data_IF_249776137801
#
_entry.id   IF_249776137801
#
_cell.length_a   1.000
_cell.length_b   1.000
_cell.length_c   1.000
_cell.angle_alpha   90.00
_cell.angle_beta   90.00
_cell.angle_gamma   90.00
#
_symmetry.space_group_name_H-M   'P 1'
#
loop_
_entity.id
_entity.type
_entity.pdbx_description
1 polymer ?
#
# COMPACT_ATOMS: atom_id res chain seq x y z
N UNK A 1 41.46 21.12 -22.19
CA UNK A 1 40.84 20.98 -20.72
C UNK A 1 38.67 21.01 -21.42
N UNK A 2 38.82 21.48 -22.91
CA UNK A 2 37.33 21.09 -23.51
C UNK A 2 37.10 19.74 -24.13
N UNK A 3 38.01 18.94 -24.34
CA UNK A 3 37.54 17.99 -25.07
C UNK A 3 36.75 16.70 -23.88
N UNK A 4 37.13 17.06 -22.50
CA UNK A 4 36.56 16.33 -21.74
C UNK A 4 35.45 16.61 -21.16
N UNK A 5 35.16 17.44 -21.46
CA UNK A 5 33.72 18.31 -21.27
C UNK A 5 32.38 18.31 -22.12
N UNK A 6 33.19 17.93 -23.41
CA UNK A 6 31.87 17.33 -24.70
C UNK A 6 31.61 16.44 -24.79
N UNK A 7 32.01 15.46 -23.89
CA UNK A 7 32.16 13.88 -24.13
C UNK A 7 31.17 14.00 -22.67
N UNK A 8 30.96 14.72 -21.71
CA UNK A 8 30.03 14.59 -20.63
C UNK A 8 28.61 14.87 -20.61
N UNK A 9 28.47 15.28 -22.19
CA UNK A 9 27.10 15.99 -22.07
C UNK A 9 26.29 15.21 -23.47
N UNK A 10 27.11 13.85 -23.73
CA UNK A 10 26.27 13.24 -24.80
C UNK A 10 26.37 11.70 -24.46
N UNK A 11 25.43 10.88 -24.82
CA UNK A 11 25.82 9.64 -25.06
C UNK A 11 26.46 9.15 -26.44
N UNK A 12 27.54 8.68 -26.22
CA UNK A 12 27.98 8.34 -27.78
C UNK A 12 28.11 6.44 -27.90
N UNK A 13 27.50 5.89 -28.87
CA UNK A 13 27.44 4.83 -29.27
C UNK A 13 28.38 4.69 -30.64
N UNK A 14 29.02 3.46 -30.47
CA UNK A 14 29.90 3.12 -31.71
C UNK A 14 29.79 1.67 -32.29
N UNK A 15 29.65 1.71 -33.24
CA UNK A 15 29.52 -0.50 -33.64
C UNK A 15 28.76 -0.94 -33.25
N UNK A 16 27.03 -0.38 -33.03
CA UNK A 16 25.90 -1.49 -32.96
C UNK A 16 25.40 -2.05 -33.98
N UNK A 17 26.03 -3.24 -33.58
CA UNK A 17 25.33 -4.10 -34.60
C UNK A 17 24.50 -5.56 -34.03
N UNK A 18 23.65 -4.63 -33.04
CA UNK A 18 22.36 -5.74 -32.29
C UNK A 18 21.39 -5.86 -33.71
N UNK A 19 21.13 -7.50 -33.68
CA UNK A 19 20.13 -8.02 -34.75
C UNK A 19 20.36 -7.42 -36.21
N UNK A 20 19.52 -6.68 -36.93
CA UNK A 20 19.72 -6.12 -37.93
C UNK A 20 20.30 -4.38 -38.12
N UNK A 21 20.97 -3.97 -37.30
CA UNK A 21 21.86 -2.79 -37.19
C UNK A 21 23.27 -3.09 -38.08
N UNK A 22 23.67 -2.30 -38.27
CA UNK A 22 24.37 -2.21 -39.67
C UNK A 22 25.97 -1.94 -39.19
N UNK A 23 26.19 -1.60 -37.83
CA UNK A 23 27.67 -1.02 -37.62
C UNK A 23 27.24 0.80 -37.20
N UNK A 24 26.32 0.52 -36.59
CA UNK A 24 25.86 2.00 -36.45
C UNK A 24 26.63 3.16 -35.47
N UNK A 25 27.29 3.78 -35.38
CA UNK A 25 27.39 5.25 -34.50
C UNK A 25 26.83 5.87 -34.97
N UNK A 26 26.11 6.51 -33.40
CA UNK A 26 25.49 7.67 -33.16
C UNK A 26 25.98 8.36 -31.72
N UNK A 27 25.56 9.95 -31.85
CA UNK A 27 25.76 10.55 -30.43
C UNK A 27 24.44 11.11 -30.49
N UNK A 28 23.61 10.86 -29.03
CA UNK A 28 22.33 11.15 -28.45
C UNK A 28 22.83 12.23 -27.38
N UNK A 29 22.13 13.79 -27.40
CA UNK A 29 22.39 14.64 -26.35
C UNK A 29 21.24 14.28 -25.02
N UNK A 30 22.34 14.36 -23.70
CA UNK A 30 21.81 13.91 -22.82
C UNK A 30 20.91 15.52 -22.20
N UNK A 31 19.94 14.91 -21.33
CA UNK A 31 18.69 15.98 -21.39
C UNK A 31 17.64 15.89 -21.73
N UNK A 32 17.73 16.00 -23.37
CA UNK A 32 17.24 15.98 -24.46
C UNK A 32 15.77 14.62 -24.25
N UNK A 33 14.66 15.28 -25.00
CA UNK A 33 13.92 14.33 -25.65
C UNK A 33 13.61 13.99 -27.05
N UNK A 34 14.43 12.92 -27.13
CA UNK A 34 15.05 12.05 -28.35
C UNK A 34 13.73 11.11 -29.09
N UNK A 35 13.56 11.27 -30.39
CA UNK A 35 12.85 10.09 -30.67
C UNK A 35 13.49 9.64 -31.75
N UNK A 36 13.15 8.19 -32.03
CA UNK A 36 14.06 7.05 -32.93
C UNK A 36 12.71 6.96 -33.78
N UNK A 37 12.91 7.23 -35.14
CA UNK A 37 11.95 7.37 -36.03
C UNK A 37 12.27 5.96 -36.86
N UNK A 38 11.22 5.95 -37.91
CA UNK A 38 11.79 4.73 -39.32
C UNK A 38 10.64 3.97 -39.31
N UNK A 39 11.00 3.52 -40.39
CA UNK A 39 10.04 2.16 -40.93
C UNK A 39 9.99 1.01 -40.40
N UNK A 40 8.78 -0.06 -40.39
CA UNK A 40 8.73 -1.05 -39.28
C UNK A 40 9.94 -1.78 -39.78
N UNK A 41 11.03 -2.74 -38.85
CA UNK A 41 11.67 -3.52 -39.27
C UNK A 41 13.10 -2.72 -38.99
N UNK A 42 13.44 -1.40 -39.37
CA UNK A 42 14.65 -0.77 -39.43
C UNK A 42 15.47 -0.65 -38.22
N UNK A 43 14.95 -0.91 -37.26
CA UNK A 43 16.40 -1.18 -36.15
C UNK A 43 16.22 -0.39 -34.70
N UNK A 44 14.77 -0.07 -34.81
CA UNK A 44 14.32 1.13 -33.61
C UNK A 44 14.73 0.89 -32.47
N UNK A 45 13.65 0.03 -32.45
CA UNK A 45 13.65 -1.12 -30.64
C UNK A 45 15.17 -1.87 -30.52
N UNK A 46 15.80 -2.34 -31.45
CA UNK A 46 17.27 -2.73 -31.15
C UNK A 46 18.28 -1.85 -30.80
N UNK A 47 18.11 -0.53 -31.34
CA UNK A 47 18.89 0.30 -31.02
C UNK A 47 18.32 0.96 -29.70
N UNK A 48 16.98 1.01 -29.22
CA UNK A 48 16.70 1.85 -27.87
C UNK A 48 17.34 0.44 -27.20
N UNK A 49 16.20 -0.36 -26.89
CA UNK A 49 15.94 -1.29 -25.81
C UNK A 49 17.25 -2.21 -25.91
N UNK A 50 17.66 -3.00 -26.92
CA UNK A 50 18.18 -4.16 -27.06
C UNK A 50 19.90 -3.95 -27.23
N UNK A 51 20.23 -2.55 -27.17
CA UNK A 51 21.72 -2.25 -27.22
C UNK A 51 21.83 -1.19 -26.48
N UNK A 52 21.10 -0.20 -26.37
CA UNK A 52 21.03 1.23 -25.16
C UNK A 52 20.50 0.87 -23.55
N UNK A 53 19.11 0.60 -23.83
CA UNK A 53 18.91 0.27 -22.43
C UNK A 53 19.67 -1.13 -21.79
N UNK A 54 19.93 -2.27 -22.36
CA UNK A 54 19.94 -3.58 -22.10
C UNK A 54 21.32 -3.46 -21.63
N UNK A 55 22.33 -2.52 -22.21
CA UNK A 55 23.83 -2.53 -21.84
C UNK A 55 23.78 -1.64 -20.66
N UNK A 56 23.04 -0.08 -20.43
CA UNK A 56 22.62 0.40 -19.19
C UNK A 56 22.63 0.04 -18.24
N UNK A 57 21.53 -1.33 -18.28
CA UNK A 57 21.03 -1.76 -17.17
C UNK A 57 22.30 -2.75 -16.49
N UNK A 58 23.12 -3.20 -17.91
CA UNK A 58 24.42 -4.30 -17.41
C UNK A 58 25.15 -3.42 -16.48
N UNK A 59 25.80 -2.32 -17.23
CA UNK A 59 26.84 -1.54 -16.65
C UNK A 59 26.32 -1.36 -14.92
N UNK A 60 24.68 -0.74 -15.11
CA UNK A 60 24.51 -0.58 -13.48
C UNK A 60 24.59 -2.20 -12.87
N UNK A 61 23.84 -3.28 -12.95
CA UNK A 61 23.83 -4.12 -12.33
C UNK A 61 25.66 -4.59 -12.09
N UNK A 62 27.02 -4.46 -12.86
CA UNK A 62 28.15 -4.27 -12.66
C UNK A 62 28.68 -4.19 -11.54
N UNK A 63 27.91 -2.21 -11.45
CA UNK A 63 28.22 -1.34 -10.45
C UNK A 63 27.86 -2.07 -8.76
N UNK A 64 26.73 -2.81 -8.99
CA UNK A 64 26.02 -3.17 -7.62
C UNK A 64 27.63 -4.73 -6.88
N UNK A 65 27.26 -4.80 -5.88
CA UNK A 65 28.06 -6.04 -5.24
C UNK A 65 27.79 -7.00 -5.50
N UNK A 66 28.68 -8.39 -5.21
CA UNK A 66 28.88 -9.48 -5.94
C UNK A 66 27.58 -10.37 -5.38
N UNK A 67 26.82 -10.02 -4.58
CA UNK A 67 26.09 -10.85 -3.27
C UNK A 67 24.60 -10.11 -4.61
N UNK A 68 24.74 -8.96 -4.51
CA UNK A 68 23.16 -8.42 -5.53
C UNK A 68 23.31 -9.26 -6.53
N UNK A 69 24.52 -9.00 -7.53
CA UNK A 69 24.49 -9.14 -8.68
C UNK A 69 23.79 -11.42 -9.26
N UNK A 70 24.09 -11.62 -8.14
CA UNK A 70 23.65 -13.25 -8.21
C UNK A 70 22.23 -13.12 -7.97
N UNK A 71 20.87 -12.50 -7.55
CA UNK A 71 19.74 -12.05 -7.86
C UNK A 71 19.23 -11.73 -8.71
N UNK A 72 20.34 -10.60 -9.33
CA UNK A 72 19.55 -9.65 -10.30
C UNK A 72 19.96 -10.71 -12.03
N UNK A 73 20.44 -11.62 -11.81
CA UNK A 73 21.62 -12.58 -13.20
C UNK A 73 22.24 -11.49 -14.06
N UNK A 74 23.04 -12.40 -14.48
CA UNK A 74 23.93 -11.99 -15.49
C UNK A 74 23.98 -11.40 -17.01
N UNK A 75 23.45 -10.37 -17.52
CA UNK A 75 22.97 -10.08 -18.74
C UNK A 75 24.01 -10.22 -19.53
N UNK A 76 23.60 -10.49 -20.79
CA UNK A 76 24.77 -10.48 -22.01
C UNK A 76 25.12 -9.28 -22.49
N UNK A 77 26.27 -8.54 -22.45
CA UNK A 77 26.97 -7.62 -23.00
C UNK A 77 25.89 -7.31 -24.44
N UNK A 78 25.31 -5.93 -25.00
CA UNK A 78 25.23 -5.42 -25.91
C UNK A 78 26.17 -6.39 -27.63
N UNK A 79 25.73 -6.61 -28.61
CA UNK A 79 26.96 -6.14 -29.54
C UNK A 79 27.08 -5.11 -30.09
N UNK A 80 28.17 -4.31 -29.38
CA UNK A 80 28.18 -2.74 -29.67
C UNK A 80 29.97 -2.60 -29.29
N UNK A 81 30.82 -1.63 -30.33
CA UNK A 81 31.78 -1.68 -29.99
C UNK A 81 32.46 -0.59 -28.35
N UNK A 82 31.41 0.27 -28.45
CA UNK A 82 31.50 0.92 -27.38
C UNK A 82 30.57 1.43 -27.10
N UNK A 83 30.14 2.07 -25.55
CA UNK A 83 28.87 3.40 -25.12
C UNK A 83 29.29 4.17 -24.14
N UNK A 84 29.55 5.26 -24.64
CA UNK A 84 30.56 5.63 -23.49
C UNK A 84 28.94 6.87 -23.05
N UNK A 85 29.10 7.35 -21.87
CA UNK A 85 28.26 8.15 -21.08
C UNK A 85 26.64 7.46 -20.59
N UNK A 86 26.31 6.47 -20.98
CA UNK A 86 25.59 5.65 -20.31
C UNK A 86 24.83 5.90 -18.97
N UNK A 87 24.30 6.81 -18.61
CA UNK A 87 22.76 7.10 -17.20
C UNK A 87 22.30 5.50 -16.79
N UNK A 88 21.74 4.93 -15.34
CA UNK A 88 20.77 4.50 -15.00
C UNK A 88 20.12 4.25 -16.13
N UNK A 89 19.73 3.56 -16.38
CA UNK A 89 18.15 3.13 -17.30
C UNK A 89 17.24 2.62 -17.28
N UNK A 90 15.90 2.82 -17.44
CA UNK A 90 14.79 3.02 -17.14
C UNK A 90 13.92 2.40 -18.10
N UNK A 91 13.51 1.05 -18.86
CA UNK A 91 12.27 0.99 -20.09
C UNK A 91 10.75 1.07 -19.72
N UNK A 92 10.17 1.18 -20.30
CA UNK A 92 8.43 1.26 -20.08
C UNK A 92 8.09 1.14 -21.54
N UNK A 93 8.28 -0.59 -21.46
CA UNK A 93 7.59 -1.08 -22.91
C UNK A 93 5.95 -1.57 -22.78
N UNK A 94 5.72 -1.79 -23.75
CA UNK A 94 4.22 -2.65 -23.80
C UNK A 94 4.18 -4.06 -23.18
N UNK A 95 5.26 -4.63 -22.74
CA UNK A 95 4.42 -6.20 -22.02
C UNK A 95 3.77 -5.77 -20.98
N UNK A 96 2.59 -6.87 -21.23
CA UNK A 96 2.20 -7.43 -20.35
C UNK A 96 2.63 -6.91 -18.88
N UNK A 97 1.99 -6.28 -18.17
CA UNK A 97 1.83 -6.55 -16.54
C UNK A 97 1.91 -7.73 -15.90
N UNK A 98 3.10 -8.33 -14.86
CA UNK A 98 2.76 -9.27 -14.23
C UNK A 98 1.78 -9.99 -14.39
N UNK A 99 1.33 -11.36 -14.30
CA UNK A 99 -0.09 -12.32 -13.86
C UNK A 99 -0.06 -12.16 -12.48
N UNK A 100 0.17 -11.21 -11.39
CA UNK A 100 -0.07 -11.28 -10.07
C UNK A 100 -1.56 -10.91 -9.88
N UNK A 101 -2.76 -11.80 -9.44
CA UNK A 101 -3.79 -11.76 -9.10
C UNK A 101 -3.99 -10.75 -8.36
N UNK A 102 -3.03 -10.52 -7.47
CA UNK A 102 -3.50 -8.77 -6.49
C UNK A 102 -3.00 -7.78 -6.49
N UNK A 103 -2.55 -7.62 -8.29
CA UNK A 103 -1.85 -6.49 -8.47
C UNK A 103 -3.47 -5.86 -9.22
N UNK A 104 -3.11 -4.44 -9.01
CA UNK A 104 -4.35 -3.43 -8.99
C UNK A 104 -3.89 -2.40 -9.45
N UNK A 105 -4.76 -1.27 -10.70
CA UNK A 105 -4.42 0.16 -10.74
C UNK A 105 -3.93 0.92 -9.45
N UNK A 106 -4.66 1.11 -8.57
CA UNK A 106 -3.87 1.65 -7.16
C UNK A 106 -1.81 1.13 -6.21
N UNK A 107 -2.71 -0.34 -6.40
CA UNK A 107 -1.27 -0.70 -6.03
C UNK A 107 0.17 -0.54 -7.19
N UNK A 108 -0.06 -0.55 -8.32
CA UNK A 108 0.87 -0.09 -9.69
C UNK A 108 1.18 1.41 -9.13
N UNK A 109 0.46 2.51 -8.81
CA UNK A 109 1.07 3.42 -8.79
C UNK A 109 1.02 4.18 -7.09
N UNK A 110 1.39 3.09 -6.65
CA UNK A 110 1.33 3.55 -5.05
C UNK A 110 0.44 4.21 -4.33
N UNK A 111 -0.86 4.74 -5.12
CA UNK A 111 -1.45 5.37 -4.43
C UNK A 111 -2.42 4.41 -3.40
N UNK A 112 -2.59 3.15 -3.39
CA UNK A 112 -3.38 2.47 -2.17
C UNK A 112 -2.76 2.04 -1.00
N UNK A 113 -1.03 2.24 -0.98
CA UNK A 113 -0.40 2.17 0.17
C UNK A 113 -0.74 4.13 0.69
N UNK A 114 -0.41 4.95 0.05
CA UNK A 114 -0.79 6.53 0.78
C UNK A 114 -2.27 6.34 0.90
N UNK A 115 -3.44 5.77 0.61
CA UNK A 115 -4.95 5.64 1.09
C UNK A 115 -4.76 4.49 2.11
N UNK A 116 -4.43 3.36 2.62
CA UNK A 116 -3.99 3.12 3.68
C UNK A 116 -3.35 3.67 4.63
N UNK A 117 -2.61 4.65 4.45
CA UNK A 117 -1.65 5.49 6.09
C UNK A 117 -2.65 6.80 5.56
N UNK A 118 -3.36 6.78 4.82
CA UNK A 118 -4.39 8.32 5.28
C UNK A 118 -6.21 7.70 5.42
N UNK A 119 -6.19 6.47 5.58
CA UNK A 119 -7.43 6.07 6.27
C UNK A 119 -6.97 5.42 7.77
N UNK A 120 -5.71 5.32 7.80
CA UNK A 120 -5.67 4.86 9.55
C UNK A 120 -5.07 5.85 10.25
N UNK A 121 -5.12 7.02 9.58
CA UNK A 121 -4.82 8.44 10.52
C UNK A 121 -5.54 9.59 10.98
N UNK A 122 -6.56 9.37 9.80
CA UNK A 122 -8.18 10.07 9.44
C UNK A 122 -9.19 9.75 9.55
N UNK A 123 -9.64 8.40 8.96
CA UNK A 123 -10.75 7.70 9.20
C UNK A 123 -11.32 7.63 10.16
N UNK A 124 -12.56 8.09 10.36
CA UNK A 124 -14.01 8.01 10.75
C UNK A 124 -14.29 6.54 11.56
N UNK A 125 -13.77 5.95 12.68
CA UNK A 125 -14.27 4.67 12.31
C UNK A 125 -15.79 4.37 13.16
N UNK A 126 -16.48 3.57 12.32
CA UNK A 126 -17.57 3.14 12.47
C UNK A 126 -17.96 1.74 13.00
N UNK A 127 -19.04 1.12 14.09
CA UNK A 127 -19.03 -0.22 13.82
C UNK A 127 -19.56 -1.16 13.14
N UNK A 128 -19.26 -2.36 12.42
CA UNK A 128 -19.74 -3.14 11.57
C UNK A 128 -20.53 -3.60 11.79
N UNK A 129 -21.17 -3.27 13.17
CA UNK A 129 -22.88 -4.53 13.25
C UNK A 129 -23.63 -3.36 13.68
N UNK A 130 -23.70 -2.58 14.22
CA UNK A 130 -24.53 -1.13 14.45
C UNK A 130 -24.42 0.47 13.38
N UNK A 131 -23.52 0.70 13.22
CA UNK A 131 -22.88 1.38 12.24
C UNK A 131 -22.86 2.67 13.04
N UNK A 132 -22.73 2.44 14.14
CA UNK A 132 -22.45 3.36 15.03
C UNK A 132 -21.19 4.35 15.04
N UNK A 133 -20.98 5.56 15.75
CA UNK A 133 -19.00 5.96 15.69
C UNK A 133 -18.41 5.27 16.61
N UNK A 134 -17.52 5.14 16.66
CA UNK A 134 -16.69 4.19 17.87
C UNK A 134 -15.51 5.39 17.82
N UNK A 135 -15.39 5.81 19.32
CA UNK A 135 -14.20 6.88 19.68
C UNK A 135 -13.40 5.77 20.65
N UNK A 136 -12.41 6.30 20.92
CA UNK A 136 -11.40 5.81 22.04
C UNK A 136 -12.14 5.99 22.84
N UNK A 137 -12.31 5.33 23.78
CA UNK A 137 -12.68 5.10 25.23
C UNK A 137 -11.58 5.52 26.55
N UNK A 138 -11.64 6.50 27.44
CA UNK A 138 -11.02 6.45 28.18
C UNK A 138 -11.24 5.52 29.89
N UNK A 139 -10.37 5.72 30.92
CA UNK A 139 -10.46 4.85 31.72
C UNK A 139 -11.61 5.05 32.67
N UNK A 140 -11.96 5.95 32.86
CA UNK A 140 -13.02 7.19 33.35
C UNK A 140 -14.44 6.38 32.57
N UNK A 141 -14.38 6.96 31.01
CA UNK A 141 -15.41 6.30 30.17
C UNK A 141 -15.73 5.08 30.60
N UNK A 142 -14.88 3.91 30.43
CA UNK A 142 -15.29 2.94 30.90
C UNK A 142 -15.84 2.31 32.33
N UNK A 143 -15.17 2.97 33.25
CA UNK A 143 -15.94 2.80 34.56
C UNK A 143 -17.31 2.96 34.35
N UNK A 144 -17.93 4.02 33.90
CA UNK A 144 -19.16 4.79 33.82
C UNK A 144 -19.96 3.23 32.81
N UNK A 145 -19.52 2.91 31.84
CA UNK A 145 -20.13 2.41 30.87
C UNK A 145 -20.25 0.78 32.02
N UNK A 146 -19.55 0.40 32.47
CA UNK A 146 -19.42 -0.60 33.51
C UNK A 146 -20.80 -0.64 34.50
N UNK A 147 -20.81 0.66 35.28
CA UNK A 147 -21.45 0.60 36.28
C UNK A 147 -22.63 1.06 35.48
N UNK A 148 -22.79 1.79 34.63
CA UNK A 148 -24.54 1.48 34.24
C UNK A 148 -24.85 0.32 33.66
N UNK A 149 -24.18 -0.48 33.18
CA UNK A 149 -24.29 -1.99 32.78
C UNK A 149 -24.78 -2.65 33.86
N UNK A 150 -23.83 -2.60 34.67
CA UNK A 150 -24.35 -3.38 36.22
C UNK A 150 -25.32 -2.80 36.80
N UNK A 151 -26.02 -1.76 36.86
CA UNK A 151 -27.37 -1.07 37.70
C UNK A 151 -28.15 -1.75 36.39
N UNK A 152 -27.81 -1.64 35.00
CA UNK A 152 -29.57 -2.32 34.27
C UNK A 152 -29.38 -3.97 34.46
N UNK A 153 -28.26 -4.64 34.72
CA UNK A 153 -28.25 -5.93 35.01
C UNK A 153 -28.64 -6.28 36.34
N UNK A 154 -29.07 -5.64 37.29
CA UNK A 154 -29.57 -5.74 38.69
C UNK A 154 -27.98 -6.18 39.61
N UNK A 155 -26.45 -6.00 38.93
CA UNK A 155 -25.74 -7.06 39.71
C UNK A 155 -24.84 -6.04 40.77
N UNK A 156 -23.81 -6.72 41.82
CA UNK A 156 -23.55 -5.98 42.52
C UNK A 156 -21.64 -5.59 42.60
N UNK A 157 -21.58 -7.57 41.76
CA UNK A 157 -20.15 -6.99 41.65
C UNK A 157 -19.59 -7.03 40.00
N UNK A 158 -18.44 -6.74 39.57
CA UNK A 158 -17.77 -7.79 38.28
C UNK A 158 -16.51 -8.08 38.76
N UNK A 159 -15.99 -8.71 37.51
CA UNK A 159 -14.87 -9.24 37.72
C UNK A 159 -13.94 -8.56 36.64
N UNK A 160 -12.83 -8.10 36.53
CA UNK A 160 -12.19 -7.64 35.95
C UNK A 160 -11.13 -8.49 35.29
N UNK A 161 -10.96 -8.36 33.96
CA UNK A 161 -9.92 -9.68 33.45
C UNK A 161 -9.42 -8.86 32.56
N UNK A 162 -7.97 -8.68 32.07
CA UNK A 162 -7.11 -8.30 31.65
C UNK A 162 -6.27 -9.75 30.23
N UNK A 163 -7.40 -9.34 28.81
CA UNK A 163 -6.86 -10.49 27.81
C UNK A 163 -5.34 -10.62 27.35
N UNK A 164 -4.19 -10.76 27.83
CA UNK A 164 -2.94 -10.79 28.14
C UNK A 164 -2.74 -11.62 26.50
N UNK A 165 -3.26 -12.74 26.05
CA UNK A 165 -2.84 -13.31 25.12
C UNK A 165 -4.30 -13.80 24.12
N UNK A 166 -4.21 -13.65 23.19
CA UNK A 166 -5.46 -13.35 22.37
C UNK A 166 -5.22 -14.51 20.96
N UNK A 167 -5.55 -15.64 20.76
CA UNK A 167 -5.54 -16.58 19.58
C UNK A 167 -3.98 -16.47 19.17
N UNK A 168 -3.04 -16.94 20.23
CA UNK A 168 -2.00 -17.19 19.65
C UNK A 168 -1.03 -18.71 20.02
N UNK A 169 -0.09 -18.75 19.88
CA UNK A 169 0.38 -19.99 20.22
C UNK A 169 1.65 -20.00 21.03
N UNK A 170 1.85 -21.16 22.04
CA UNK A 170 2.95 -20.88 22.76
C UNK A 170 1.96 -21.47 24.40
N UNK A 171 3.15 -21.61 24.91
CA UNK A 171 2.87 -22.90 26.43
C UNK A 171 3.03 -21.80 27.58
N UNK A 172 3.09 -20.28 27.20
CA UNK A 172 2.77 -19.55 28.31
C UNK A 172 3.19 -19.18 29.63
N UNK A 173 4.39 -20.20 30.30
CA UNK A 173 4.41 -20.97 31.65
C UNK A 173 5.12 -19.81 32.17
N UNK A 174 6.40 -19.05 31.18
CA UNK A 174 6.49 -17.78 31.98
C UNK A 174 5.54 -16.50 32.46
N UNK A 175 4.84 -16.50 31.40
CA UNK A 175 3.81 -15.54 31.48
C UNK A 175 3.28 -15.90 32.57
N UNK A 176 2.56 -16.51 33.28
CA UNK A 176 1.96 -17.40 34.00
C UNK A 176 1.83 -17.16 35.66
N UNK A 177 3.64 -17.43 35.21
CA UNK A 177 4.23 -17.71 36.50
C UNK A 177 4.75 -15.64 37.06
N UNK A 178 4.89 -15.12 35.95
CA UNK A 178 4.94 -13.38 36.29
C UNK A 178 3.70 -12.84 36.98
N UNK A 179 2.87 -13.00 36.08
CA UNK A 179 1.54 -12.56 36.80
C UNK A 179 0.98 -13.46 38.23
N UNK A 180 1.42 -15.03 38.27
CA UNK A 180 1.38 -14.61 40.15
C UNK A 180 2.41 -14.60 41.02
N UNK A 181 3.94 -13.85 40.40
CA UNK A 181 5.01 -13.43 41.07
C UNK A 181 4.19 -12.30 41.66
N UNK A 182 3.36 -11.44 40.74
CA UNK A 182 3.00 -10.05 40.96
C UNK A 182 1.58 -9.78 41.86
N UNK A 183 1.19 -11.49 42.06
CA UNK A 183 -0.20 -11.27 43.33
C UNK A 183 -1.23 -11.41 42.84
N UNK A 184 -1.63 -11.93 41.23
CA UNK A 184 -2.51 -12.49 40.90
C UNK A 184 -2.72 -13.93 41.35
N UNK A 185 -4.32 -14.38 41.22
CA UNK A 185 -4.10 -15.73 42.19
C UNK A 185 -4.67 -16.62 40.59
N UNK A 186 -5.43 -15.83 40.11
CA UNK A 186 -6.75 -16.65 39.04
C UNK A 186 -6.52 -16.16 37.94
N UNK A 187 -6.34 -17.28 36.27
CA UNK A 187 -6.72 -16.93 35.26
C UNK A 187 -7.75 -17.50 34.10
N UNK A 188 -8.33 -17.12 33.38
CA UNK A 188 -8.88 -17.91 32.73
C UNK A 188 -8.38 -18.22 31.59
N UNK A 189 -8.07 -19.39 31.17
CA UNK A 189 -7.68 -19.81 30.24
C UNK A 189 -8.20 -20.98 29.35
N UNK A 190 -8.36 -20.27 28.07
CA UNK A 190 -9.62 -21.17 26.90
C UNK A 190 -11.16 -21.02 27.71
N UNK A 191 -11.65 -20.57 27.95
CA UNK A 191 -12.66 -20.18 28.90
C UNK A 191 -12.74 -20.74 30.04
N UNK A 192 -11.88 -21.37 30.52
CA UNK A 192 -12.19 -22.11 31.79
C UNK A 192 -11.05 -21.11 32.78
N UNK A 193 -11.38 -21.58 34.12
CA UNK A 193 -10.88 -20.75 35.40
C UNK A 193 -9.64 -21.83 35.83
N UNK A 194 -8.66 -20.88 36.18
CA UNK A 194 -7.19 -21.93 36.31
C UNK A 194 -7.04 -21.24 37.98
N UNK A 195 -6.39 -21.75 38.50
CA UNK A 195 -5.89 -20.95 39.86
C UNK A 195 -4.13 -21.23 39.26
N UNK A 196 -3.76 -19.99 39.08
CA UNK A 196 -2.25 -19.74 38.69
C UNK A 196 -1.07 -20.55 39.96
N UNK A 197 -1.39 -21.09 40.85
CA UNK A 197 -0.85 -21.59 41.78
C UNK A 197 -0.69 -23.39 41.45
N UNK A 198 -1.98 -23.65 40.47
CA UNK A 198 -1.89 -24.97 39.99
C UNK A 198 -0.61 -25.21 38.55
N UNK A 199 -0.05 -25.96 37.99
CA UNK A 199 0.60 -26.74 36.96
C UNK A 199 -0.36 -27.08 36.21
N UNK A 200 -0.46 -25.80 35.14
CA UNK A 200 -0.81 -25.31 34.14
C UNK A 200 -0.18 -26.08 32.49
N UNK A 201 -0.85 -26.90 31.88
CA UNK A 201 0.15 -27.27 30.78
C UNK A 201 -0.66 -26.74 29.39
N UNK A 202 -0.06 -25.97 28.93
CA UNK A 202 -0.58 -25.56 27.45
C UNK A 202 0.04 -25.85 26.22
N UNK A 203 -0.22 -26.54 25.30
CA UNK A 203 0.06 -26.75 23.91
C UNK A 203 0.85 -25.85 23.17
N UNK A 204 2.04 -26.18 22.78
CA UNK A 204 3.14 -25.11 22.43
C UNK A 204 1.75 -24.86 20.58
N UNK A 205 1.87 -25.66 20.14
CA UNK A 205 1.16 -25.66 19.02
C UNK A 205 -0.32 -25.31 18.62
N UNK A 206 -0.95 -25.71 19.81
CA UNK A 206 -2.38 -24.51 19.76
C UNK A 206 -2.34 -23.12 20.07
N UNK A 207 -3.48 -22.58 19.14
CA UNK A 207 -3.65 -20.89 19.88
C UNK A 207 -4.55 -21.09 21.40
N UNK A 208 -3.90 -20.23 22.21
CA UNK A 208 -4.77 -20.18 23.09
C UNK A 208 -4.99 -18.61 23.40
N UNK A 209 -6.04 -18.37 24.03
CA UNK A 209 -6.81 -17.17 25.13
C UNK A 209 -6.24 -17.06 26.56
N UNK A 210 -5.90 -16.22 26.66
CA UNK A 210 -5.46 -16.00 28.81
C UNK A 210 -5.82 -14.69 28.92
N UNK A 211 -6.37 -14.93 29.98
CA UNK A 211 -7.28 -13.44 30.63
C UNK A 211 -6.94 -13.66 32.75
N UNK A 212 -6.25 -12.43 32.77
CA UNK A 212 -5.82 -12.41 33.80
C UNK A 212 -7.04 -12.05 34.38
N UNK A 213 -7.20 -12.56 36.01
CA UNK A 213 -8.36 -11.74 37.04
C UNK A 213 -7.77 -10.78 37.68
N UNK A 214 -8.19 -9.60 37.20
CA UNK A 214 -7.13 -9.06 37.97
C UNK A 214 -7.68 -8.41 39.38
N UNK A 215 -9.38 -8.19 39.40
CA UNK A 215 -9.77 -8.02 40.69
C UNK A 215 -11.36 -8.83 40.10
N UNK A 216 -12.05 -8.38 42.23
CA UNK A 216 -13.48 -8.60 41.58
C UNK A 216 -14.08 -7.40 42.65
N UNK A 217 -14.57 -6.93 42.28
CA UNK A 217 -15.02 -5.11 42.41
C UNK A 217 -16.54 -5.02 42.67
N UNK A 218 -16.62 -4.69 44.24
CA UNK A 218 -18.08 -3.98 44.23
C UNK A 218 -18.58 -3.01 43.29
N UNK A 219 -19.47 -2.60 42.06
CA UNK A 219 -19.77 -1.90 41.28
C UNK A 219 -19.76 -0.34 42.26
N UNK A 220 -20.14 0.06 43.64
CA UNK A 220 -20.37 1.19 44.01
C UNK A 220 -18.71 1.62 44.58
N UNK A 221 -17.89 1.00 44.90
CA UNK A 221 -16.06 1.30 45.13
C UNK A 221 -16.19 1.43 43.53
N UNK A 222 -15.91 2.95 43.71
CA UNK A 222 -15.18 3.74 42.33
C UNK A 222 -14.10 3.20 42.49
N UNK A 223 -13.58 3.52 43.23
CA UNK A 223 -11.57 3.95 43.80
C UNK A 223 -11.63 2.58 43.03
N UNK A 224 -11.88 1.48 43.68
CA UNK A 224 -11.15 -0.20 43.53
C UNK A 224 -11.40 -0.13 41.98
N UNK A 225 -12.40 0.08 41.39
CA UNK A 225 -12.85 -0.40 40.31
C UNK A 225 -11.98 0.34 38.83
N UNK A 226 -12.00 1.80 39.45
CA UNK A 226 -10.99 2.49 38.39
C UNK A 226 -9.58 1.96 38.58
N UNK A 227 -8.83 1.75 39.42
CA UNK A 227 -7.84 1.05 39.66
C UNK A 227 -7.78 0.01 39.06
N UNK A 228 -8.47 -0.81 38.97
CA UNK A 228 -8.78 -2.56 38.63
C UNK A 228 -8.64 -2.40 37.02
N UNK A 229 -9.51 -1.20 36.37
CA UNK A 229 -9.69 -0.85 34.74
C UNK A 229 -8.28 -0.58 34.22
N UNK A 230 -8.01 -0.11 35.04
CA UNK A 230 -6.73 0.80 34.66
C UNK A 230 -5.16 -0.03 34.49
N UNK A 231 -5.46 -1.03 35.79
CA UNK A 231 -4.10 -2.28 36.02
C UNK A 231 -4.95 -3.45 34.79
N UNK A 232 -5.52 -3.49 34.23
CA UNK A 232 -6.66 -4.70 33.12
C UNK A 232 -6.20 -3.73 31.74
N UNK A 233 -6.30 -2.30 31.46
CA UNK A 233 -5.87 -1.63 30.35
C UNK A 233 -4.20 -1.86 30.45
N UNK A 234 -3.76 -1.85 31.07
CA UNK A 234 -2.12 -1.67 31.44
C UNK A 234 -1.30 -2.87 30.97
N UNK A 235 -1.69 -4.39 31.32
CA UNK A 235 -1.47 -5.54 31.62
C UNK A 235 -1.99 -6.12 29.92
N UNK A 236 -3.01 -5.69 29.77
CA UNK A 236 -3.75 -6.28 27.58
C UNK A 236 -3.42 -5.46 27.10
N UNK A 237 -2.55 -4.05 26.97
CA UNK A 237 -2.28 -2.91 25.96
C UNK A 237 -3.66 -2.62 25.75
N UNK A 238 -4.67 -2.31 26.83
CA UNK A 238 -5.67 -1.50 26.04
C UNK A 238 -6.77 -2.35 26.18
N UNK A 239 -6.80 -3.15 26.49
CA UNK A 239 -8.02 -4.00 26.69
C UNK A 239 -8.98 -4.31 28.10
N UNK A 240 -10.46 -4.42 28.40
CA UNK A 240 -10.87 -4.81 29.53
C UNK A 240 -12.05 -5.52 29.44
N UNK A 241 -11.90 -6.68 29.68
CA UNK A 241 -13.30 -7.14 30.17
C UNK A 241 -13.82 -7.38 31.15
N UNK A 242 -15.13 -6.64 31.57
CA UNK A 242 -15.81 -6.90 32.39
C UNK A 242 -16.60 -7.80 32.46
N UNK A 243 -16.99 -8.81 33.14
CA UNK A 243 -17.49 -9.96 33.57
C UNK A 243 -18.72 -10.06 34.50
N UNK A 244 -19.65 -9.97 34.45
CA UNK A 244 -20.89 -10.22 35.49
C UNK A 244 -21.10 -11.67 35.41
N UNK A 245 -22.17 -12.20 36.25
CA UNK A 245 -22.75 -13.47 36.83
C UNK A 245 -23.08 -14.19 35.39
N UNK A 246 -23.91 -13.89 34.52
CA UNK A 246 -24.35 -14.26 33.58
C UNK A 246 -23.82 -13.67 31.82
N UNK A 247 -23.13 -12.15 32.27
CA UNK A 247 -23.08 -11.35 31.08
C UNK A 247 -21.42 -10.99 30.77
N UNK A 248 -20.35 -10.91 29.93
CA UNK A 248 -19.95 -10.33 29.96
C UNK A 248 -19.41 -9.38 28.94
N UNK A 249 -18.41 -8.25 28.63
CA UNK A 249 -18.14 -7.78 27.76
C UNK A 249 -16.25 -6.59 27.46
N UNK A 250 -16.57 -6.82 25.78
CA UNK A 250 -14.91 -6.71 25.86
C UNK A 250 -14.88 -5.17 25.90
N UNK A 251 -14.30 -3.94 26.46
CA UNK A 251 -13.90 -2.85 25.97
C UNK A 251 -12.89 -2.89 25.77
N UNK A 252 -12.35 -1.48 25.01
CA UNK A 252 -10.75 -1.46 24.45
C UNK A 252 -10.89 0.35 24.68
N UNK A 253 -9.47 0.05 25.58
CA UNK A 253 -8.99 1.89 24.98
C UNK A 253 -8.81 2.37 23.66
N UNK A 254 -8.96 1.37 23.09
CA UNK A 254 -8.35 1.49 21.57
C UNK A 254 -9.81 2.21 20.53
N UNK A 255 -10.85 0.79 20.50
CA UNK A 255 -11.78 0.94 19.75
C UNK A 255 -12.86 0.03 20.57
N UNK A 256 -13.91 0.46 21.10
CA UNK A 256 -15.11 -0.46 21.43
C UNK A 256 -16.11 0.19 21.09
N UNK A 257 -17.37 -0.51 20.44
CA UNK A 257 -18.61 0.23 20.33
C UNK A 257 -19.25 0.29 21.80
N UNK A 258 -20.08 1.43 22.01
CA UNK A 258 -21.03 1.30 23.27
C UNK A 258 -22.36 1.14 23.17
N UNK A 259 -23.11 0.76 21.90
CA UNK A 259 -24.07 0.30 21.75
C UNK A 259 -23.96 -1.62 21.66
N UNK A 260 -23.00 -2.26 20.77
CA UNK A 260 -23.14 -4.08 20.73
C UNK A 260 -21.94 -4.38 21.21
N UNK A 261 -20.81 -3.59 22.26
CA UNK A 261 -20.09 -4.41 22.46
C UNK A 261 -18.49 -4.54 21.73
N UNK A 262 -18.72 -4.30 20.31
CA UNK A 262 -18.02 -4.91 19.65
C UNK A 262 -16.47 -3.86 19.71
N UNK A 263 -15.44 -4.65 19.91
CA UNK A 263 -13.71 -4.42 20.06
C UNK A 263 -13.38 -3.98 18.66
N UNK A 264 -13.28 -3.03 18.44
CA UNK A 264 -12.62 -3.08 16.57
C UNK A 264 -11.27 -2.92 16.87
N UNK A 265 -10.25 -3.94 16.20
CA UNK A 265 -8.98 -3.98 16.08
C UNK A 265 -8.42 -2.36 15.90
N UNK A 266 -7.02 -2.56 16.44
CA UNK A 266 -6.23 -1.88 16.08
C UNK A 266 -5.96 -0.82 14.77
N UNK A 267 -6.57 0.43 14.41
CA UNK A 267 -6.01 0.94 13.40
C UNK A 267 -5.23 1.86 12.37
N UNK A 268 -4.72 0.63 11.89
CA UNK A 268 -3.58 0.64 11.43
C UNK A 268 -3.06 0.79 9.93
N UNK A 269 -2.32 1.01 8.85
CA UNK A 269 -2.26 0.86 7.64
C UNK A 269 -2.61 -0.80 7.21
N UNK A 270 -2.09 -1.49 7.56
CA UNK A 270 -2.16 -3.00 7.31
C UNK A 270 -3.57 -3.67 7.64
N UNK A 271 -4.61 -2.65 8.46
CA UNK A 271 -5.92 -3.67 8.38
C UNK A 271 -6.36 -2.91 6.94
N UNK A 272 -6.09 -1.70 6.10
CA UNK A 272 -6.51 -1.50 4.65
C UNK A 272 -5.63 -2.27 3.73
N UNK A 273 -4.76 -3.50 4.15
CA UNK A 273 -4.45 -4.04 2.77
C UNK A 273 -4.74 -5.33 2.59
N UNK A 274 -5.49 -5.60 1.88
CA UNK A 274 -5.74 -6.96 1.18
C UNK A 274 -4.19 -8.64 0.92
N UNK A 275 -3.40 -7.49 0.83
CA UNK A 275 -1.95 -8.73 1.31
C UNK A 275 -1.65 -9.09 2.36
N UNK A 276 -2.16 -8.30 4.00
CA UNK A 276 -1.65 -8.62 5.08
C UNK A 276 -3.08 -9.50 5.49
N UNK A 277 -2.51 -10.48 6.39
CA UNK A 277 -3.70 -11.57 7.29
C UNK A 277 -4.70 -10.50 7.98
N UNK A 278 -3.92 -8.89 8.70
CA UNK A 278 -4.70 -8.28 9.50
C UNK A 278 -5.79 -7.64 8.75
N UNK A 279 -5.84 -7.92 7.45
CA UNK A 279 -7.17 -6.58 5.98
C UNK A 279 -7.45 -7.42 5.20
N UNK A 280 -7.09 -8.63 5.45
CA UNK A 280 -7.97 -9.47 3.91
C UNK A 280 -9.00 -9.99 4.52
N UNK A 281 -10.02 -10.13 3.33
CA UNK A 281 -10.91 -11.25 3.73
C UNK A 281 -10.60 -12.42 4.21
N UNK A 282 -11.12 -13.15 5.14
CA UNK A 282 -10.92 -14.19 5.95
C UNK A 282 -11.04 -15.37 4.90
N UNK A 283 -12.26 -15.81 4.14
CA UNK A 283 -12.17 -16.49 3.03
C UNK A 283 -11.67 -16.66 1.70
N UNK A 284 -11.46 -15.32 1.69
CA UNK A 284 -10.82 -15.81 -0.09
C UNK A 284 -9.22 -14.68 0.54
N UNK A 285 -8.74 -15.16 1.53
CA UNK A 285 -7.56 -14.55 1.08
C UNK A 285 -6.94 -13.25 0.51
N UNK A 286 -7.80 -12.14 0.21
CA UNK A 286 -7.62 -11.14 -0.10
C UNK A 286 -7.70 -11.34 -1.75
N UNK A 287 -8.13 -12.36 -2.29
CA UNK A 287 -8.36 -12.46 -3.83
C UNK A 287 -9.52 -11.74 -4.19
N UNK A 288 -10.47 -11.89 -3.63
CA UNK A 288 -11.98 -10.84 -3.56
C UNK A 288 -12.80 -12.34 -4.22
N UNK A 289 -11.76 -13.68 -4.79
CA UNK A 289 -13.08 -14.27 -5.91
C UNK A 289 -12.43 -15.94 -5.15
N UNK A 290 -13.57 -16.56 -5.67
CA UNK A 290 -13.46 -18.14 -4.50
C UNK A 290 -12.25 -19.16 -4.88
N UNK A 291 -11.51 -18.78 -5.93
CA UNK A 291 -10.19 -19.47 -5.84
C UNK A 291 -9.37 -19.01 -7.40
N UNK A 292 -7.98 -19.16 -7.07
CA UNK A 292 -7.54 -18.52 -8.34
C UNK A 292 -7.86 -18.57 -9.73
N UNK A 293 -8.44 -19.49 -9.46
CA UNK A 293 -9.29 -19.82 -11.20
C UNK A 293 -10.58 -19.93 -11.15
N UNK A 294 -11.54 -19.15 -10.36
CA UNK A 294 -12.76 -18.90 -10.63
C UNK A 294 -12.63 -17.27 -11.07
N UNK A 295 -13.80 -17.11 -11.73
CA UNK A 295 -14.17 -15.58 -11.71
C UNK A 295 -15.67 -15.36 -10.94
N UNK A 296 -15.72 -16.48 -10.10
CA UNK A 296 -16.74 -16.25 -9.14
C UNK A 296 -15.94 -14.85 -7.94
N UNK A 297 -17.04 -14.26 -7.85
CA UNK A 297 -16.50 -12.93 -6.65
C UNK A 297 -16.74 -13.87 -4.86
N UNK A 298 -15.74 -13.52 -4.02
CA UNK A 298 -16.19 -14.31 -2.43
C UNK A 298 -17.10 -14.32 -2.39
N UNK A 299 -17.89 -14.74 -1.55
CA UNK A 299 -19.46 -14.64 -1.48
C UNK A 299 -19.49 -13.76 0.40
N UNK A 300 -18.28 -13.88 1.18
CA UNK A 300 -17.97 -12.93 2.48
C UNK A 300 -18.02 -11.14 1.68
N UNK A 301 -16.80 -11.21 1.04
CA UNK A 301 -16.79 -9.95 0.51
C UNK A 301 -16.85 -9.28 -0.82
N UNK A 302 -17.62 -10.03 -1.21
CA UNK A 302 -18.18 -9.81 -2.56
C UNK A 302 -17.59 -9.14 -3.86
N UNK A 303 -16.00 -9.92 -3.28
CA UNK A 303 -15.12 -9.19 -4.32
C UNK A 303 -14.36 -7.85 -3.67
N UNK A 304 -14.68 -7.49 -3.27
CA UNK A 304 -13.80 -6.23 -2.24
C UNK A 304 -12.62 -6.85 -1.93
N UNK A 305 -12.14 -7.67 -1.58
CA UNK A 305 -10.89 -8.26 -0.74
C UNK A 305 -10.53 -7.80 0.54
N UNK A 306 -11.30 -7.28 1.16
CA UNK A 306 -11.18 -6.77 2.32
C UNK A 306 -12.07 -6.98 3.52
N UNK A 307 -11.48 -7.19 4.73
CA UNK A 307 -12.55 -7.91 5.99
C UNK A 307 -13.65 -6.37 6.41
N UNK A 308 -14.61 -6.75 7.06
CA UNK A 308 -15.79 -5.99 7.76
C UNK A 308 -15.42 -4.86 7.84
N UNK A 309 -14.38 -4.78 8.98
CA UNK A 309 -13.40 -3.86 9.87
C UNK A 309 -12.79 -2.71 9.28
N UNK A 310 -12.20 -3.24 8.13
CA UNK A 310 -11.65 -2.19 7.08
C UNK A 310 -12.33 -1.50 6.49
N UNK A 311 -13.46 -1.86 6.12
CA UNK A 311 -14.81 -1.05 5.60
C UNK A 311 -15.49 -0.22 6.10
N UNK A 312 -15.35 -0.66 7.78
CA UNK A 312 -15.87 -0.09 8.68
C UNK A 312 -15.42 1.60 8.88
N UNK A 313 -14.44 1.92 8.10
CA UNK A 313 -13.43 3.42 8.70
C UNK A 313 -13.88 4.24 7.19
N UNK A 314 -14.40 4.98 7.27
CA UNK A 314 -14.56 6.06 6.60
C UNK A 314 -13.89 7.89 6.33
N UNK A 315 -13.60 7.92 5.60
CA UNK A 315 -13.52 9.70 4.84
C UNK A 315 -14.64 10.04 3.95
N UNK A 316 -15.34 11.47 4.58
CA UNK A 316 -16.36 11.87 3.86
C UNK A 316 -16.85 11.09 3.51
N UNK A 317 -17.40 9.90 4.31
CA UNK A 317 -18.85 8.95 4.28
C UNK A 317 -18.32 7.97 3.61
N UNK A 318 -17.02 7.52 2.89
CA UNK A 318 -16.54 6.77 1.69
C UNK A 318 -15.46 5.76 2.55
N UNK A 319 -15.54 4.46 2.53
CA UNK A 319 -14.91 3.46 2.76
C UNK A 319 -13.72 3.44 1.64
N UNK A 320 -12.50 3.14 1.98
CA UNK A 320 -11.39 3.01 0.90
C UNK A 320 -11.89 2.14 -0.08
N UNK A 321 -12.63 1.23 -0.03
CA UNK A 321 -12.91 -0.23 -1.39
C UNK A 321 -13.92 0.96 -2.52
N UNK A 322 -14.79 1.67 -1.75
CA UNK A 322 -16.03 2.54 -2.51
C UNK A 322 -14.65 3.76 -3.05
N UNK A 323 -13.68 4.41 -2.35
CA UNK A 323 -12.87 5.19 -3.49
C UNK A 323 -11.99 4.66 -4.50
N UNK A 324 -11.89 3.30 -3.90
CA UNK A 324 -10.80 2.71 -4.97
C UNK A 324 -11.82 2.32 -6.24
N UNK A 325 -12.85 2.00 -5.95
CA UNK A 325 -14.57 1.40 -7.35
C UNK A 325 -14.09 2.91 -7.93
N UNK A 326 -14.28 4.28 -7.28
CA UNK A 326 -14.12 5.73 -7.94
C UNK A 326 -13.37 5.47 -9.44
N UNK A 327 -14.05 5.90 -10.72
CA UNK A 327 -13.10 6.53 -11.46
C UNK A 327 -11.85 7.57 -11.00
N UNK A 328 -10.91 7.53 -11.41
CA UNK A 328 -9.41 8.26 -11.23
C UNK A 328 -10.18 9.94 -11.17
N UNK A 329 -10.81 10.38 -12.37
CA UNK A 329 -11.65 11.46 -11.85
C UNK A 329 -12.19 11.71 -11.37
N UNK A 330 -12.82 10.72 -10.49
CA UNK A 330 -14.23 10.83 -9.52
C UNK A 330 -13.79 10.98 -8.31
N UNK A 331 -12.20 10.25 -8.10
CA UNK A 331 -11.54 10.00 -7.19
C UNK A 331 -10.76 11.19 -6.90
N UNK A 332 -9.90 11.66 -7.97
CA UNK A 332 -9.35 12.89 -7.51
C UNK A 332 -10.39 13.96 -7.46
N UNK A 333 -11.54 14.19 -7.92
CA UNK A 333 -12.98 15.40 -7.60
C UNK A 333 -13.02 14.93 -6.09
N UNK A 334 -13.37 13.79 -5.34
CA UNK A 334 -13.73 13.43 -4.11
C UNK A 334 -12.65 13.89 -3.47
N UNK A 335 -11.00 13.86 -3.84
CA UNK A 335 -10.09 14.30 -2.18
C UNK A 335 -9.12 15.84 -2.54
N UNK A 336 -9.53 16.55 -3.79
CA UNK A 336 -9.79 17.75 -3.50
C UNK A 336 -11.17 18.66 -2.63
N UNK A 337 -12.01 18.14 -2.92
CA UNK A 337 -13.10 18.46 -1.69
C UNK A 337 -13.01 17.99 -0.30
N UNK A 338 -12.09 16.66 -0.24
CA UNK A 338 -11.95 16.15 1.65
C UNK A 338 -10.80 17.56 1.13
N UNK A 339 -9.93 17.46 0.56
CA UNK A 339 -8.63 18.39 1.26
C UNK A 339 -9.51 19.81 1.37
N UNK A 340 -9.92 20.44 0.85
CA UNK A 340 -10.82 22.05 1.02
C UNK A 340 -11.65 21.55 2.48
N UNK A 341 -11.84 20.68 2.82
CA UNK A 341 -12.47 20.57 4.49
C UNK A 341 -11.61 19.83 5.09
N UNK A 342 -10.15 19.85 5.09
CA UNK A 342 -10.12 19.37 5.70
C UNK A 342 -9.80 20.37 7.37
N UNK A 343 -9.47 19.38 8.63
CA UNK A 343 -9.75 20.74 9.98
C UNK A 343 -8.27 20.78 9.99
N UNK A 344 -7.66 21.95 10.87
CA UNK A 344 -6.12 22.02 11.12
C UNK A 344 -5.41 20.81 11.54
N UNK A 345 -5.64 20.21 12.88
CA UNK A 345 -5.50 19.17 13.12
C UNK A 345 -5.07 17.80 12.28
N UNK A 346 -6.31 17.65 10.66
CA UNK A 346 -6.15 16.33 9.39
C UNK A 346 -5.16 17.06 9.15
N UNK A 347 -4.92 18.30 8.54
CA UNK A 347 -4.07 18.78 7.86
C UNK A 347 -2.56 18.67 8.15
N UNK A 348 -2.02 18.98 9.47
CA UNK A 348 -1.28 18.34 10.01
C UNK A 348 -0.88 17.02 10.64
N UNK A 349 -1.75 16.05 10.03
CA UNK A 349 -1.17 14.81 10.10
C UNK A 349 -1.23 14.28 8.72
N UNK A 350 -1.94 14.80 8.06
CA UNK A 350 -2.31 13.85 6.63
C UNK A 350 -1.83 14.87 5.61
N UNK A 351 -1.53 15.97 5.28
CA UNK A 351 -1.24 16.88 4.25
C UNK A 351 -0.11 15.72 3.17
N UNK A 352 0.90 15.99 3.72
CA UNK A 352 2.00 15.45 2.40
C UNK A 352 1.23 14.17 1.87
N UNK A 353 0.28 12.82 2.86
CA UNK A 353 -0.43 11.85 2.35
C UNK A 353 -1.10 12.52 0.99
N UNK A 354 -2.55 13.22 1.67
CA UNK A 354 -3.05 13.53 0.39
C UNK A 354 -2.71 14.42 -0.64
N UNK A 355 -1.55 14.91 -0.79
CA UNK A 355 -0.76 16.10 -1.58
C UNK A 355 -0.69 14.23 -2.50
N UNK A 356 0.15 13.79 -2.09
CA UNK A 356 0.71 12.57 -2.76
C UNK A 356 -0.10 12.33 -3.89
N UNK A 357 -1.64 11.43 -2.77
CA UNK A 357 -2.65 10.86 -3.71
C UNK A 357 -3.25 11.58 -4.69
N UNK A 358 -3.24 12.85 -4.76
CA UNK A 358 -3.75 13.96 -5.43
C UNK A 358 -3.00 14.16 -6.77
N UNK A 359 -1.85 14.52 -6.06
CA UNK A 359 -0.66 14.45 -7.52
C UNK A 359 -0.42 13.31 -8.52
N UNK A 360 -0.72 12.20 -8.18
CA UNK A 360 -0.77 10.55 -8.76
C UNK A 360 -2.14 10.77 -9.24
N UNK A 361 -3.10 10.77 -8.91
CA UNK A 361 -4.50 10.95 -9.66
C UNK A 361 -4.18 12.08 -10.85
N UNK A 362 -3.83 12.83 -10.93
CA UNK A 362 -3.67 14.34 -11.51
C UNK A 362 -3.23 13.77 -12.64
N UNK A 363 -1.73 12.98 -12.43
CA UNK A 363 -1.00 12.55 -13.50
C UNK A 363 -1.38 11.41 -14.05
N UNK A 364 -2.18 10.36 -13.56
CA UNK A 364 -2.79 9.35 -14.03
C UNK A 364 -3.81 9.75 -15.00
N UNK A 365 -4.69 11.17 -14.60
CA UNK A 365 -5.58 12.22 -15.58
C UNK A 365 -4.99 12.42 -16.96
N UNK A 366 -3.68 13.38 -16.70
CA UNK A 366 -2.60 13.44 -17.69
C UNK A 366 -2.24 12.89 -19.01
N UNK A 367 -2.22 11.28 -18.57
CA UNK A 367 -2.14 10.41 -19.12
C UNK A 367 -2.88 9.33 -19.87
N UNK A 368 -4.18 10.56 -19.47
CA UNK A 368 -5.35 9.67 -20.37
C UNK A 368 -6.49 8.57 -19.88
N UNK A 369 -5.55 8.41 -18.38
CA UNK A 369 -6.60 7.24 -17.89
C UNK A 369 -7.41 7.17 -16.58
N UNK A 370 -8.37 8.24 -17.01
CA UNK A 370 -9.43 9.16 -16.25
C UNK A 370 -10.22 8.31 -15.96
N UNK A 371 -10.55 7.18 -16.89
CA UNK A 371 -11.97 6.59 -17.08
C UNK A 371 -11.39 5.09 -15.94
N UNK A 372 -10.36 5.16 -16.39
CA UNK A 372 -9.85 3.89 -14.76
C UNK A 372 -10.34 3.99 -13.15
N UNK A 373 -10.25 2.70 -12.67
CA UNK A 373 -10.50 2.80 -11.47
C UNK A 373 -8.53 2.00 -10.78
N UNK A 374 -9.19 2.87 -9.22
CA UNK A 374 -7.80 1.76 -8.53
C UNK A 374 -7.76 0.60 -8.49
N UNK A 375 -9.28 0.24 -8.10
CA UNK A 375 -9.48 -1.23 -8.02
C UNK A 375 -9.08 -2.55 -9.17
N UNK A 376 -9.36 -2.13 -10.27
CA UNK A 376 -9.15 -2.66 -11.96
C UNK A 376 -8.10 -3.70 -11.68
N UNK A 377 -7.95 -4.69 -12.20
CA UNK A 377 -7.10 -5.85 -12.03
C UNK A 377 -6.20 -5.54 -12.86
N UNK A 378 -4.38 -5.78 -12.77
CA UNK A 378 -3.63 -5.32 -13.49
C UNK A 378 -3.44 -5.81 -15.02
N UNK A 379 -3.75 -7.31 -14.64
CA UNK A 379 -3.97 -8.67 -15.58
C UNK A 379 -4.84 -7.86 -16.90
N UNK A 380 -5.71 -7.23 -16.39
CA UNK A 380 -6.85 -6.89 -17.67
C UNK A 380 -6.95 -5.58 -18.58
N UNK A 381 -5.49 -4.72 -17.81
CA UNK A 381 -5.05 -3.70 -18.87
C UNK A 381 -4.41 -4.22 -20.00
N UNK A 382 -4.44 -2.91 -20.99
CA UNK A 382 -4.22 -2.97 -22.24
C UNK A 382 -2.56 -2.68 -22.12
N UNK A 383 -1.93 -2.89 -23.14
CA UNK A 383 -0.21 -2.84 -23.12
C UNK A 383 -0.30 -1.18 -22.72
N UNK A 384 -0.97 -0.33 -23.60
CA UNK A 384 -0.75 1.03 -23.64
C UNK A 384 -1.26 1.95 -22.39
N UNK A 385 -2.40 1.15 -21.59
CA UNK A 385 -2.69 1.25 -20.29
C UNK A 385 -1.86 1.31 -19.47
N UNK A 386 -0.96 -0.35 -19.31
CA UNK A 386 0.29 -0.90 -18.69
C UNK A 386 1.44 -0.04 -18.48
N UNK A 387 1.42 0.75 -19.73
CA UNK A 387 2.88 1.91 -19.93
C UNK A 387 2.65 2.69 -19.42
N UNK A 388 1.20 3.31 -19.64
CA UNK A 388 0.92 4.98 -18.83
C UNK A 388 1.27 4.54 -17.15
N UNK A 389 0.90 3.75 -16.76
CA UNK A 389 0.42 3.77 -15.13
C UNK A 389 2.12 3.05 -14.75
N UNK A 390 3.17 2.94 -15.30
CA UNK A 390 4.38 2.61 -15.71
C UNK A 390 5.11 3.60 -15.19
N UNK A 391 4.74 5.02 -16.26
CA UNK A 391 4.95 6.09 -16.34
C UNK A 391 4.46 6.74 -15.35
N UNK A 392 3.79 6.97 -14.56
CA UNK A 392 2.98 7.53 -13.69
C UNK A 392 4.09 7.26 -12.59
N UNK A 393 4.32 5.95 -12.24
CA UNK A 393 5.15 5.48 -11.10
C UNK A 393 5.96 6.00 -11.58
N UNK A 394 7.03 5.87 -12.16
CA UNK A 394 8.50 6.85 -12.73
C UNK A 394 8.58 8.21 -12.43
N UNK A 395 7.81 8.85 -12.90
CA UNK A 395 7.42 10.51 -12.89
C UNK A 395 7.25 11.02 -11.57
N UNK A 396 7.05 9.93 -10.28
CA UNK A 396 6.84 9.95 -9.04
C UNK A 396 7.81 10.19 -8.15
N UNK A 397 8.78 9.06 -8.70
CA UNK A 397 9.64 8.81 -8.14
C UNK A 397 10.95 9.55 -7.91
N UNK A 398 11.10 11.16 -8.40
CA UNK A 398 11.76 12.32 -8.32
C UNK A 398 13.43 11.42 -8.54
N UNK A 399 13.34 10.79 -9.54
CA UNK A 399 14.81 10.67 -9.93
C UNK A 399 15.13 11.30 -10.86
N UNK A 400 16.86 11.88 -10.79
CA UNK A 400 16.99 12.67 -12.03
C UNK A 400 18.27 12.01 -12.38
N UNK A 401 18.48 12.25 -13.45
CA UNK A 401 20.22 12.25 -14.48
C UNK A 401 20.09 10.46 -14.85
N UNK A 402 18.79 10.26 -14.92
CA UNK A 402 18.20 9.04 -15.62
C UNK A 402 18.12 8.46 -16.96
N UNK A 403 18.69 7.21 -17.83
CA UNK A 403 17.70 7.39 -19.09
C UNK A 403 16.76 6.80 -18.93
N UNK A 404 15.14 7.04 -19.43
CA UNK A 404 14.09 6.65 -20.15
C UNK A 404 14.52 6.26 -21.37
N UNK A 405 13.59 4.82 -21.97
CA UNK A 405 13.44 4.65 -22.86
C UNK A 405 12.04 4.39 -22.99
N UNK A 406 11.65 5.05 -23.98
CA UNK A 406 10.18 4.43 -23.76
C UNK A 406 9.31 3.73 -25.63
N UNK A 407 8.31 2.63 -25.25
CA UNK A 407 7.86 1.94 -26.80
C UNK A 407 6.84 2.72 -27.35
N UNK A 408 6.87 3.69 -28.12
CA UNK A 408 5.01 3.89 -29.07
C UNK A 408 4.39 4.20 -28.00
N UNK A 409 4.89 5.56 -27.04
CA UNK A 409 3.60 5.98 -25.31
C UNK A 409 2.36 6.30 -25.80
N UNK A 410 2.31 6.57 -27.39
CA UNK A 410 0.99 7.91 -27.86
C UNK A 410 0.24 6.15 -28.31
N UNK A 411 0.34 5.27 -28.82
CA UNK A 411 -0.58 4.22 -29.06
C UNK A 411 -1.88 4.35 -28.28
N UNK A 412 -2.74 3.99 -29.33
CA UNK A 412 -4.10 4.13 -28.57
C UNK A 412 -4.60 5.16 -27.68
N UNK A 413 -3.82 6.22 -28.52
CA UNK A 413 -4.25 7.88 -27.94
C UNK A 413 -5.17 8.61 -28.57
N UNK A 414 -6.09 9.20 -28.41
CA UNK A 414 -6.73 10.35 -28.98
C UNK A 414 -5.64 11.54 -29.15
N UNK A 415 -5.75 12.21 -30.20
CA UNK A 415 -4.79 13.55 -30.21
C UNK A 415 -4.48 14.62 -28.96
N UNK A 416 -5.90 14.56 -28.16
CA UNK A 416 -5.89 15.84 -27.20
C UNK A 416 -4.61 15.20 -26.16
N UNK A 417 -5.28 13.70 -26.11
CA UNK A 417 -3.96 13.37 -24.86
C UNK A 417 -2.83 12.48 -24.92
N UNK A 418 -2.77 12.55 -26.33
CA UNK A 418 -1.36 12.94 -26.92
C UNK A 418 -0.31 13.85 -26.32
N UNK A 419 -1.00 15.35 -26.54
CA UNK A 419 -0.31 16.60 -26.31
C UNK A 419 -0.08 16.61 -24.76
N UNK A 420 -1.25 15.96 -24.15
CA UNK A 420 -0.59 15.79 -22.86
C UNK A 420 0.43 14.61 -22.68
N UNK A 421 0.27 13.86 -22.75
CA UNK A 421 1.53 13.40 -22.59
C UNK A 421 2.99 13.65 -23.17
N UNK A 422 3.36 14.07 -24.12
CA UNK A 422 4.18 14.82 -24.73
C UNK A 422 4.63 15.78 -23.49
N UNK A 423 3.53 16.69 -23.48
CA UNK A 423 4.26 17.79 -21.81
C UNK A 423 4.63 17.09 -20.92
N UNK A 424 3.69 15.82 -20.39
CA UNK A 424 4.78 15.51 -19.08
C UNK A 424 5.97 14.42 -19.53
N UNK A 425 6.06 14.07 -20.85
CA UNK A 425 7.57 13.77 -21.02
C UNK A 425 8.36 15.20 -21.18
N UNK A 426 8.47 16.09 -21.83
CA UNK A 426 8.90 17.48 -21.47
C UNK A 426 9.37 17.33 -19.92
N UNK A 427 8.06 17.39 -18.85
CA UNK A 427 8.82 17.81 -17.45
C UNK A 427 9.21 16.89 -16.89
N UNK A 428 9.33 15.57 -17.56
CA UNK A 428 10.56 14.16 -17.19
C UNK A 428 11.82 14.57 -17.59
N UNK A 429 11.83 15.08 -18.57
CA UNK A 429 13.03 15.89 -19.46
C UNK A 429 14.04 16.73 -18.21
N UNK A 430 12.78 17.64 -17.94
CA UNK A 430 13.06 18.79 -17.45
C UNK A 430 13.64 18.61 -15.99
N UNK A 431 13.75 17.60 -15.41
CA UNK A 431 14.25 17.03 -14.25
C UNK A 431 15.93 16.29 -14.25
N UNK A 432 16.73 17.24 -15.58
CA UNK A 432 18.08 16.44 -15.26
C UNK A 432 17.78 14.95 -15.70
N UNK A 433 16.78 14.74 -16.75
CA UNK A 433 16.68 13.05 -17.47
C UNK A 433 16.67 13.41 -18.66
N UNK A 434 17.66 12.43 -19.35
CA UNK A 434 17.77 11.47 -20.80
C UNK A 434 16.23 10.79 -21.21
N UNK A 435 15.29 11.37 -22.18
CA UNK A 435 14.31 10.46 -22.56
C UNK A 435 14.53 10.48 -24.22
N UNK A 436 14.46 8.76 -24.23
CA UNK A 436 14.20 8.05 -25.88
C UNK A 436 13.03 7.66 -25.74
N UNK A 437 12.68 8.30 -26.92
CA UNK A 437 11.10 7.24 -27.25
C UNK A 437 11.26 6.95 -28.91
N UNK A 438 10.97 5.54 -28.95
CA UNK A 438 10.43 5.05 -30.28
C UNK A 438 9.13 5.07 -30.46
N UNK A 439 9.15 6.10 -31.67
CA UNK A 439 8.04 6.70 -32.09
C UNK A 439 7.15 6.85 -33.41
N UNK A 440 6.23 6.82 -33.96
CA UNK A 440 5.80 7.46 -35.66
C UNK A 440 4.90 8.45 -35.01
N UNK A 441 4.04 9.01 -34.09
CA UNK A 441 3.44 10.30 -34.55
C UNK A 441 3.98 11.24 -34.79
N UNK A 442 3.59 12.23 -35.49
CA UNK A 442 3.84 13.10 -36.07
C UNK A 442 3.82 14.54 -34.86
N UNK A 443 3.09 14.21 -34.15
CA UNK A 443 3.09 15.54 -32.90
C UNK A 443 4.18 15.24 -32.30
N UNK A 444 4.54 13.89 -31.94
CA UNK A 444 5.73 13.54 -30.72
C UNK A 444 7.08 13.90 -31.54
N UNK A 445 7.26 13.57 -33.08
CA UNK A 445 8.56 13.63 -33.43
C UNK A 445 8.89 15.31 -33.59
N UNK A 446 7.98 15.96 -34.25
CA UNK A 446 7.75 17.44 -34.18
C UNK A 446 7.89 18.18 -32.29
N UNK A 447 7.58 17.50 -31.48
CA UNK A 447 7.63 17.87 -29.90
C UNK A 447 9.45 17.41 -29.67
N UNK A 448 9.66 16.71 -30.54
CA UNK A 448 11.15 16.17 -29.90
C UNK A 448 12.16 17.38 -29.71
N UNK A 449 13.57 17.41 -28.96
CA UNK A 449 14.74 18.15 -29.05
C UNK A 449 15.35 17.89 -29.94
N UNK A 450 15.36 15.90 -30.31
CA UNK A 450 16.68 15.44 -31.40
C UNK A 450 15.64 14.40 -31.93
N UNK A 451 15.99 14.66 -33.37
CA UNK A 451 15.65 13.08 -34.26
C UNK A 451 16.61 12.17 -34.47
N UNK A 452 16.45 11.23 -34.26
CA UNK A 452 16.85 9.70 -35.04
C UNK A 452 16.23 8.91 -35.89
N UNK A 453 16.80 9.35 -37.48
CA UNK A 453 15.69 8.77 -38.39
C UNK A 453 16.63 7.62 -38.82
#
# INVERSE_FOLDING_TARGET
MSEKSEKQDKLIIRGARMHNLKNIDLEIPHNQLTVISGVSGSGKSSLAFDTIFAEGQRQYVESLSPYMRQFLGQKKPADVDEIIGLAPSISIDQKALSHNPRSTVGTLTDIHDYLRVLYARVGEVFCPLCNHKIEKLSADEMVDIIVNRGAENQVKYVTILAPVVRSRKGEYYQLLYNYLSLGYSEARIDGKMYSLRDKIKLALRQNHDIEIVVDKVMLNDMTRLTEAVENALEYSKGLVIAKYEKNEFLLSANWTCPLDNFSFPEVEPRLFSFNSPHGACPTCTGLGKKNLFSEEKCVVCNGVRLRPEALSVKINNKNIAQVSQLSIKKALDFFNKYYEKMTKRELAIAENVIVQIISRLEFLLKVGLDYLSLERDAYTLSGGEAQRIRLSSQISSHLSRTLYVLDEPTIGLHERDTERLIETLKKLRDKNNTVIIVEHDEKTIKASDYLVD
#
